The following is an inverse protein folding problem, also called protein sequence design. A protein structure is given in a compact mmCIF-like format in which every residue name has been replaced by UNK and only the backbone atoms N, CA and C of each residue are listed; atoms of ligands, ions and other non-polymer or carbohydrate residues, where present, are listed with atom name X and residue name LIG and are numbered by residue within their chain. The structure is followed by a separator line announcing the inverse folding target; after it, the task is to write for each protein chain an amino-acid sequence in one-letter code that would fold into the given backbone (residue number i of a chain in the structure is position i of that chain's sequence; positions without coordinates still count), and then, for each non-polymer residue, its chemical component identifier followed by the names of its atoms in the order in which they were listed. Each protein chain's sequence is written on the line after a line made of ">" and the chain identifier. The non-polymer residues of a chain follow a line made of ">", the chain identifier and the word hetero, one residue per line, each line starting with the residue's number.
data_IF_537125297284
#
_entry.id   IF_537125297284
#
_cell.length_a   1.000
_cell.length_b   1.000
_cell.length_c   1.000
_cell.angle_alpha   90.00
_cell.angle_beta   90.00
_cell.angle_gamma   90.00
#
_symmetry.space_group_name_H-M   'P 1'
#
loop_
_entity.id
_entity.type
_entity.pdbx_description
1 polymer ?
#
# COMPACT_ATOMS: atom_id res chain seq x y z
N UNK A 1 3.58 16.19 -6.90
CA UNK A 1 3.75 15.06 -6.05
C UNK A 1 3.06 14.21 -6.20
N UNK A 2 1.39 14.55 -5.57
CA UNK A 2 0.39 13.41 -5.61
C UNK A 2 0.18 13.42 -7.01
N UNK A 3 -0.40 13.93 -8.03
CA UNK A 3 -0.13 13.38 -9.74
C UNK A 3 0.88 12.79 -10.27
N UNK A 4 2.21 12.22 -9.94
CA UNK A 4 2.94 11.38 -10.13
C UNK A 4 3.16 10.14 -9.20
N UNK A 5 2.26 9.94 -7.73
CA UNK A 5 2.64 8.77 -7.20
C UNK A 5 1.70 8.68 -7.64
N UNK A 6 0.30 8.97 -7.90
CA UNK A 6 -0.76 8.39 -8.27
C UNK A 6 -0.51 7.20 -9.64
N UNK A 7 0.07 8.45 -10.68
CA UNK A 7 0.43 7.74 -11.78
C UNK A 7 1.47 6.36 -11.96
N UNK A 8 2.23 6.59 -10.55
CA UNK A 8 3.46 5.89 -10.55
C UNK A 8 2.73 4.05 -9.87
N UNK A 9 2.36 4.38 -8.84
CA UNK A 9 1.91 3.54 -7.64
C UNK A 9 0.25 3.47 -7.18
N UNK A 10 -0.20 3.84 -8.40
CA UNK A 10 -1.79 4.24 -8.12
C UNK A 10 -2.34 4.10 -6.51
N UNK A 11 -1.41 4.89 -6.22
CA UNK A 11 -1.72 5.29 -4.58
C UNK A 11 -1.77 6.83 -4.23
N UNK A 12 -2.49 7.03 -3.58
CA UNK A 12 -2.80 8.75 -3.77
C UNK A 12 -1.98 9.45 -2.06
N UNK A 13 -1.31 9.85 -2.13
CA UNK A 13 -1.05 10.65 -0.77
C UNK A 13 -1.34 11.78 -0.05
N UNK A 14 -2.46 11.80 -0.74
CA UNK A 14 -3.59 13.16 -0.44
C UNK A 14 -4.72 12.33 0.30
N UNK A 15 -5.56 11.23 -0.36
CA UNK A 15 -6.34 10.18 0.02
C UNK A 15 -5.63 9.51 1.53
N UNK A 16 -4.51 9.00 1.38
CA UNK A 16 -3.72 8.41 3.09
C UNK A 16 -3.63 9.49 3.63
N UNK A 17 -3.44 10.70 3.52
CA UNK A 17 -3.76 11.85 4.64
C UNK A 17 -4.99 12.10 4.80
N UNK A 18 -5.89 12.16 4.28
CA UNK A 18 -7.21 12.83 4.39
C UNK A 18 -8.16 11.50 5.25
N UNK A 19 -7.45 10.27 4.86
CA UNK A 19 -7.70 9.02 5.67
C UNK A 19 -7.52 8.83 6.82
N UNK A 20 -6.30 8.95 7.20
CA UNK A 20 -5.46 9.34 8.66
C UNK A 20 -6.04 10.70 9.48
N UNK A 21 -6.34 12.01 8.43
CA UNK A 21 -7.30 12.54 9.35
C UNK A 21 -8.79 12.13 9.68
N UNK A 22 -9.24 11.40 9.25
CA UNK A 22 -10.99 11.39 9.27
C UNK A 22 -10.51 10.21 10.55
N UNK A 23 -9.85 9.08 10.15
CA UNK A 23 -10.08 7.48 10.80
C UNK A 23 -8.56 7.19 12.15
N UNK A 24 -8.03 8.04 11.84
CA UNK A 24 -6.95 8.23 12.87
C UNK A 24 -5.80 6.98 11.75
N UNK A 25 -4.45 7.35 12.53
CA UNK A 25 -3.21 6.09 12.03
C UNK A 25 -3.18 5.08 11.93
N UNK A 26 -3.86 4.27 13.34
CA UNK A 26 -4.19 3.09 13.83
C UNK A 26 -4.89 1.84 12.15
N UNK A 27 -6.33 2.64 12.07
CA UNK A 27 -6.95 2.48 11.30
C UNK A 27 -6.59 1.96 9.88
N UNK A 28 -5.71 2.92 9.50
CA UNK A 28 -4.60 4.02 8.38
C UNK A 28 -3.99 2.08 8.09
N UNK A 29 -2.88 2.19 9.50
CA UNK A 29 -1.97 0.85 9.46
C UNK A 29 -1.97 -0.54 8.99
N UNK A 30 -3.55 -1.06 9.58
CA UNK A 30 -4.65 -2.08 9.74
C UNK A 30 -4.80 -2.33 8.16
N UNK A 31 -5.70 -0.99 7.46
CA UNK A 31 -6.11 -1.07 6.43
C UNK A 31 -4.85 -2.00 4.92
N UNK A 32 -3.77 -0.78 5.54
CA UNK A 32 -2.58 -0.69 4.72
C UNK A 32 -2.06 -2.50 5.24
N UNK A 33 -1.27 -2.55 5.99
CA UNK A 33 -1.34 -4.10 6.72
C UNK A 33 -2.09 -5.50 5.70
N UNK A 34 -3.55 -5.33 5.48
CA UNK A 34 -3.93 -6.07 4.60
C UNK A 34 -3.79 -5.72 3.45
N UNK A 35 -4.44 -4.97 2.73
CA UNK A 35 -3.65 -4.33 0.92
C UNK A 35 -2.30 -5.03 0.56
N UNK A 36 -1.78 -4.89 1.24
CA UNK A 36 -0.02 -4.97 0.92
C UNK A 36 0.66 -6.53 1.36
N UNK A 37 -0.13 -7.32 2.24
CA UNK A 37 0.19 -8.68 2.89
C UNK A 37 -0.19 -9.52 1.59
N UNK A 38 1.30 -10.49 1.18
CA UNK A 38 1.34 -11.38 0.51
C UNK A 38 0.16 -12.54 0.46
N UNK A 39 -1.00 -12.85 -0.47
CA UNK A 39 -1.75 -13.96 -0.21
C UNK A 39 -0.84 -15.39 -0.46
N UNK A 40 0.06 -15.13 -0.79
CA UNK A 40 0.81 -16.99 -0.88
C UNK A 40 1.47 -17.04 0.19
N UNK A 41 2.71 -15.90 0.73
CA UNK A 41 3.62 -16.48 1.84
C UNK A 41 3.76 -15.38 3.26
N UNK A 42 2.26 -14.73 3.62
CA UNK A 42 1.93 -13.34 4.34
C UNK A 42 2.65 -12.35 4.53
N UNK A 43 4.16 -12.48 3.75
CA UNK A 43 5.32 -11.45 3.38
C UNK A 43 4.75 -9.63 3.31
N UNK A 44 5.33 -8.79 2.81
CA UNK A 44 4.57 -7.69 2.60
C UNK A 44 4.97 -7.29 0.61
N UNK A 45 4.57 -6.88 0.20
CA UNK A 45 3.83 -6.48 -0.77
C UNK A 45 4.41 -4.95 -1.43
N UNK A 46 6.05 -4.88 -1.80
CA UNK A 46 6.35 -3.31 -2.19
C UNK A 46 5.77 -2.63 -3.21
N UNK A 47 5.14 -1.18 -2.47
CA UNK A 47 4.16 -0.93 -3.82
C UNK A 47 5.05 0.04 -4.96
N UNK A 48 6.32 0.20 -4.94
CA UNK A 48 7.28 0.61 -5.84
C UNK A 48 7.22 -0.29 -6.94
N UNK A 49 7.55 -1.85 -6.57
CA UNK A 49 7.58 -2.90 -7.58
C UNK A 49 6.59 -3.95 -7.71
N UNK A 50 5.26 -3.50 -6.78
CA UNK A 50 4.15 -4.66 -7.24
C UNK A 50 4.77 -5.93 -6.74
N UNK A 51 5.30 -6.15 -5.76
CA UNK A 51 6.28 -7.40 -5.56
C UNK A 51 6.75 -7.85 -3.87
N UNK A 52 6.23 -9.15 -4.03
CA UNK A 52 6.52 -9.25 -2.32
C UNK A 52 7.98 -9.66 -2.09
N UNK A 53 8.34 -9.14 -1.01
CA UNK A 53 10.13 -8.70 -0.93
C UNK A 53 10.24 -10.22 -0.39
N UNK A 54 9.40 -11.53 0.36
CA UNK A 54 9.84 -12.41 0.87
C UNK A 54 10.00 -13.35 -0.70
N UNK A 55 8.61 -13.37 -1.37
CA UNK A 55 8.69 -14.42 -2.48
C UNK A 55 8.54 -14.25 -3.36
N UNK A 56 8.72 -13.27 -3.82
CA UNK A 56 8.73 -12.31 -5.32
C UNK A 56 7.53 -12.49 -5.96
N UNK A 57 6.23 -13.06 -5.90
CA UNK A 57 4.91 -13.21 -6.01
C UNK A 57 4.78 -11.47 -6.87
N UNK A 58 4.17 -11.70 -7.69
CA UNK A 58 3.44 -9.93 -8.79
C UNK A 58 2.21 -9.79 -7.85
N UNK A 59 2.14 -9.07 -7.64
CA UNK A 59 0.29 -8.33 -7.66
C UNK A 59 0.26 -8.33 -9.09
N UNK A 60 -0.83 -9.10 -9.88
CA UNK A 60 -1.37 -8.30 -10.85
C UNK A 60 -2.01 -7.16 -11.33
#
# INVERSE_FOLDING_TARGET
>A
MEKSYNKRYRASLMENSEFVRQFGLEKFMEMQKEKYTCSQCGGIISIHDRECSECQEKMK
#
